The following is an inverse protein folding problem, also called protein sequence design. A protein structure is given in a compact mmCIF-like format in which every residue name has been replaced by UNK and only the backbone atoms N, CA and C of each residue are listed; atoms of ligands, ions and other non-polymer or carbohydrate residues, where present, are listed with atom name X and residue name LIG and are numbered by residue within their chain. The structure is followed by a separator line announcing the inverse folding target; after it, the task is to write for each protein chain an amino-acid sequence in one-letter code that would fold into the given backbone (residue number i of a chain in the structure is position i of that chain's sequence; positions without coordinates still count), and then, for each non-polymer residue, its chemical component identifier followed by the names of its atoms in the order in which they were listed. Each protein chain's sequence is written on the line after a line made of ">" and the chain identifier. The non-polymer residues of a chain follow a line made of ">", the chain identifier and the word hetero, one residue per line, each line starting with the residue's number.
data_IF_809712519327
#
_entry.id   IF_809712519327
#
_cell.length_a   1.000
_cell.length_b   1.000
_cell.length_c   1.000
_cell.angle_alpha   90.00
_cell.angle_beta   90.00
_cell.angle_gamma   90.00
#
_symmetry.space_group_name_H-M   'P 1'
#
loop_
_entity.id
_entity.type
_entity.pdbx_description
1 polymer ?
#
# COMPACT_ATOMS: atom_id res chain seq x y z
N UNK A 1 -40.27 -3.51 -4.50
CA UNK A 1 -39.67 -2.62 -3.00
C UNK A 1 -38.98 -1.41 -2.97
N UNK A 2 -40.10 -0.65 -2.57
CA UNK A 2 -39.49 1.07 -2.46
C UNK A 2 -38.56 1.07 -1.57
N UNK A 3 -36.91 1.37 -2.49
CA UNK A 3 -35.66 1.68 -1.29
C UNK A 3 -36.08 3.05 -0.99
N UNK A 4 -36.12 3.32 0.48
CA UNK A 4 -36.24 4.54 0.90
C UNK A 4 -35.02 5.76 0.68
N UNK A 5 -35.21 7.12 -0.23
CA UNK A 5 -33.76 7.54 -0.39
C UNK A 5 -33.54 8.07 0.91
N UNK A 6 -32.44 7.66 1.67
CA UNK A 6 -31.81 8.35 3.08
C UNK A 6 -30.41 8.52 3.17
N UNK A 7 -30.10 9.44 2.98
CA UNK A 7 -28.93 10.16 3.51
C UNK A 7 -28.22 9.23 4.56
N UNK A 8 -27.51 8.67 4.94
CA UNK A 8 -27.21 8.15 6.58
C UNK A 8 -25.74 7.52 6.45
N UNK A 9 -25.85 6.95 5.39
CA UNK A 9 -24.33 5.94 5.39
C UNK A 9 -22.70 6.68 5.14
N UNK A 10 -22.85 7.99 4.64
CA UNK A 10 -21.36 8.37 4.28
C UNK A 10 -20.68 8.11 5.96
N UNK A 11 -21.36 8.65 7.10
CA UNK A 11 -20.25 8.57 7.88
C UNK A 11 -19.81 7.11 8.51
N UNK A 12 -20.54 6.44 8.61
CA UNK A 12 -19.87 4.89 8.81
C UNK A 12 -18.95 4.67 7.77
N UNK A 13 -19.17 4.68 6.49
CA UNK A 13 -18.15 4.04 5.81
C UNK A 13 -16.69 4.73 5.86
N UNK A 14 -16.68 5.89 6.50
CA UNK A 14 -15.61 6.98 6.36
C UNK A 14 -14.87 6.44 8.04
N UNK A 15 -15.88 6.30 9.13
CA UNK A 15 -15.03 5.27 10.35
C UNK A 15 -14.58 3.73 10.08
N UNK A 16 -15.32 3.40 9.04
CA UNK A 16 -14.91 1.94 9.22
C UNK A 16 -13.38 1.97 7.88
N UNK A 17 -13.38 2.99 7.21
CA UNK A 17 -11.82 3.06 6.48
C UNK A 17 -10.69 3.40 7.38
N UNK A 18 -11.19 4.38 8.20
CA UNK A 18 -10.41 5.02 9.18
C UNK A 18 -10.08 4.18 9.97
N UNK A 19 -11.06 2.91 10.57
CA UNK A 19 -10.38 2.00 11.58
C UNK A 19 -9.06 0.98 10.69
N UNK A 20 -9.46 0.30 10.08
CA UNK A 20 -8.96 -0.25 8.78
C UNK A 20 -7.51 0.30 8.83
N UNK A 21 -7.46 1.60 8.24
CA UNK A 21 -6.25 2.13 7.83
C UNK A 21 -5.43 2.19 9.32
N UNK A 22 -5.78 2.63 10.46
CA UNK A 22 -5.16 2.93 11.30
C UNK A 22 -4.13 1.48 11.70
N UNK A 23 -5.39 0.48 11.78
CA UNK A 23 -4.47 -1.30 12.11
C UNK A 23 -3.68 -1.75 11.29
N UNK A 24 -4.23 -1.63 9.91
CA UNK A 24 -2.98 -1.50 8.69
C UNK A 24 -1.67 -0.89 8.81
N UNK A 25 -1.68 0.46 9.11
CA UNK A 25 -0.54 1.22 9.36
C UNK A 25 0.26 0.73 10.61
N UNK A 26 -0.29 0.05 11.94
CA UNK A 26 0.82 -0.22 12.49
C UNK A 26 0.91 -1.51 12.24
N UNK A 27 0.54 -2.20 11.30
CA UNK A 27 1.23 -3.20 11.09
C UNK A 27 2.10 -3.27 10.19
N UNK A 28 2.03 -2.77 9.22
CA UNK A 28 3.28 -1.86 8.46
C UNK A 28 3.82 -1.46 8.57
N UNK A 29 4.20 -0.33 9.99
CA UNK A 29 5.43 0.43 10.61
C UNK A 29 5.66 -0.58 11.86
N UNK A 30 5.48 -2.14 12.31
CA UNK A 30 5.90 -2.58 13.18
C UNK A 30 5.23 -2.40 14.44
N UNK A 31 4.86 -1.57 15.01
CA UNK A 31 3.89 -1.23 15.81
C UNK A 31 2.86 -2.62 16.27
N UNK A 32 2.30 -3.09 15.89
CA UNK A 32 1.30 -4.29 15.70
C UNK A 32 2.85 -5.33 14.95
N UNK A 33 3.27 -6.11 16.04
CA UNK A 33 4.34 -6.76 15.18
C UNK A 33 4.13 -8.75 15.01
N UNK A 34 4.25 -9.24 14.10
CA UNK A 34 4.02 -10.40 13.84
C UNK A 34 3.68 -11.57 14.62
N UNK A 35 2.51 -12.15 15.00
CA UNK A 35 2.70 -13.18 15.98
C UNK A 35 1.75 -12.12 17.45
N UNK A 36 1.34 -11.01 16.90
CA UNK A 36 0.65 -9.82 18.13
C UNK A 36 -0.40 -10.23 18.10
N UNK A 37 -1.32 -10.71 19.33
CA UNK A 37 -2.40 -11.14 19.71
C UNK A 37 -3.59 -9.67 19.61
N UNK A 38 -4.20 -9.32 18.50
CA UNK A 38 -5.66 -8.74 18.55
C UNK A 38 -6.32 -8.74 19.67
N UNK A 39 -6.87 -7.79 19.87
CA UNK A 39 -7.95 -7.79 21.23
C UNK A 39 -8.98 -6.66 20.87
N UNK A 40 -10.02 -7.27 20.63
CA UNK A 40 -11.13 -6.28 20.59
C UNK A 40 -11.55 -5.49 21.26
N UNK A 41 -11.25 -5.45 22.81
CA UNK A 41 -11.33 -4.20 23.63
C UNK A 41 -9.96 -3.39 23.65
N UNK A 42 -8.83 -4.05 23.66
CA UNK A 42 -7.74 -3.71 23.37
C UNK A 42 -7.78 -1.82 22.12
N UNK A 43 -7.93 -2.65 21.01
CA UNK A 43 -8.56 -1.94 19.81
C UNK A 43 -9.72 -0.98 20.18
N UNK A 44 -10.48 -1.45 20.64
CA UNK A 44 -11.61 -0.22 20.77
C UNK A 44 -11.08 1.11 21.71
N UNK A 45 -10.50 0.96 22.72
CA UNK A 45 -9.79 1.84 23.66
C UNK A 45 -9.23 2.00 22.87
N UNK A 46 -7.67 1.90 22.00
CA UNK A 46 -7.35 2.59 20.98
C UNK A 46 -7.88 3.43 19.93
N UNK A 47 -8.62 2.99 19.34
CA UNK A 47 -9.74 3.92 18.20
C UNK A 47 -10.52 4.75 18.69
N UNK A 48 -11.08 4.63 19.99
CA UNK A 48 -12.31 5.27 20.33
C UNK A 48 -13.38 4.65 19.43
N UNK A 49 -13.85 3.71 19.20
CA UNK A 49 -14.88 3.06 18.63
C UNK A 49 -15.33 1.85 19.11
N UNK A 50 -16.85 1.25 18.70
CA UNK A 50 -17.41 0.51 18.79
C UNK A 50 -16.34 -1.18 18.20
N UNK A 51 -17.21 -2.18 18.65
CA UNK A 51 -16.37 -3.23 18.02
C UNK A 51 -17.03 -3.66 16.53
N UNK A 52 -17.75 -3.38 16.07
CA UNK A 52 -18.57 -3.47 15.00
C UNK A 52 -17.75 -2.85 13.64
N UNK A 53 -17.03 -1.89 13.27
CA UNK A 53 -15.93 -1.50 13.06
C UNK A 53 -14.56 -2.10 12.76
N UNK A 54 -13.87 -2.65 14.15
CA UNK A 54 -13.05 -3.58 14.53
C UNK A 54 -12.93 -4.58 13.59
N UNK A 55 -14.10 -5.29 13.93
CA UNK A 55 -14.53 -7.05 13.14
C UNK A 55 -14.34 -6.52 11.45
N UNK A 56 -15.06 -5.55 11.06
CA UNK A 56 -15.14 -5.22 9.75
C UNK A 56 -13.67 -5.10 9.27
N UNK A 57 -12.42 -3.96 10.18
CA UNK A 57 -11.35 -4.09 9.46
C UNK A 57 -10.75 -5.27 9.80
N UNK A 58 -10.99 -5.91 10.55
CA UNK A 58 -10.11 -7.31 11.37
C UNK A 58 -10.11 -7.77 9.80
N UNK A 59 -11.96 -8.32 9.27
CA UNK A 59 -11.91 -8.93 8.34
C UNK A 59 -11.73 -8.86 6.88
N UNK A 60 -11.47 -7.46 6.56
CA UNK A 60 -10.49 -6.56 5.58
C UNK A 60 -9.50 -7.39 5.86
N UNK A 61 -8.68 -7.20 6.77
CA UNK A 61 -6.96 -7.41 7.41
C UNK A 61 -7.17 -9.05 6.67
N UNK A 62 -7.61 -9.93 7.15
CA UNK A 62 -7.49 -11.19 6.98
C UNK A 62 -7.73 -11.93 5.32
N UNK A 63 -8.85 -10.89 4.66
CA UNK A 63 -8.61 -11.03 3.33
C UNK A 63 -7.12 -10.46 2.43
N UNK A 64 -6.45 -9.76 2.90
CA UNK A 64 -5.64 -9.00 2.85
C UNK A 64 -3.95 -9.84 3.18
N UNK A 65 -4.21 -10.99 4.11
CA UNK A 65 -3.39 -11.39 4.73
C UNK A 65 -2.67 -11.27 5.65
N UNK A 66 -2.66 -9.98 5.96
CA UNK A 66 -2.18 -8.76 7.09
C UNK A 66 -2.78 -9.51 8.50
N UNK A 67 -3.35 -10.03 8.55
CA UNK A 67 -4.01 -11.09 10.01
C UNK A 67 -4.67 -12.21 9.67
N UNK A 68 -4.75 -13.25 10.99
CA UNK A 68 -5.02 -14.43 10.58
C UNK A 68 -5.93 -14.70 12.07
N UNK A 69 -6.96 -14.87 11.34
CA UNK A 69 -8.18 -14.96 12.96
C UNK A 69 -8.49 -17.16 12.48
N UNK A 70 -8.18 -17.12 13.75
CA UNK A 70 -8.67 -18.71 14.48
C UNK A 70 -9.95 -18.77 14.77
N UNK A 71 -11.26 -19.28 14.56
CA UNK A 71 -12.39 -19.48 14.65
C UNK A 71 -12.14 -19.56 16.63
N UNK A 72 -13.26 -18.84 17.50
CA UNK A 72 -13.06 -19.14 18.74
C UNK A 72 -11.54 -19.00 19.87
N UNK A 73 -10.57 -18.81 19.57
CA UNK A 73 -9.29 -18.63 19.97
C UNK A 73 -8.59 -17.29 19.62
N UNK A 74 -8.21 -16.76 18.83
CA UNK A 74 -7.22 -15.27 18.58
C UNK A 74 -7.06 -14.91 17.23
N UNK A 75 -7.22 -13.22 16.74
CA UNK A 75 -6.94 -13.17 15.53
C UNK A 75 -5.76 -12.01 15.91
N UNK A 76 -4.87 -12.98 15.25
CA UNK A 76 -2.72 -12.42 15.46
C UNK A 76 -2.53 -11.68 13.95
N UNK A 77 -1.47 -10.93 14.69
CA UNK A 77 -0.60 -10.20 13.25
C UNK A 77 -0.46 -11.25 12.66
N UNK A 78 -0.21 -11.68 11.30
CA UNK A 78 0.30 -13.11 10.36
C UNK A 78 1.72 -12.43 10.61
N UNK A 79 2.54 -13.82 10.22
CA UNK A 79 3.62 -13.22 10.10
C UNK A 79 4.09 -12.84 8.39
N UNK A 80 5.40 -12.45 7.93
CA UNK A 80 5.45 -11.90 6.70
C UNK A 80 5.70 -13.42 6.22
N UNK A 81 4.97 -13.97 4.98
CA UNK A 81 5.31 -14.90 4.85
C UNK A 81 6.03 -14.79 2.61
N UNK A 82 6.83 -15.41 2.50
CA UNK A 82 8.02 -15.28 1.52
C UNK A 82 7.08 -15.24 -0.01
N UNK A 83 6.46 -16.65 -0.06
CA UNK A 83 5.45 -17.11 -0.99
C UNK A 83 4.39 -16.26 -1.11
N UNK A 84 3.31 -16.18 -0.09
CA UNK A 84 2.24 -15.28 -0.18
C UNK A 84 2.64 -14.09 -0.81
N UNK A 85 4.29 -13.26 -0.21
CA UNK A 85 4.44 -11.71 -0.73
C UNK A 85 5.07 -11.70 -1.95
N UNK A 86 5.39 -12.85 -2.60
CA UNK A 86 6.12 -12.92 -4.21
C UNK A 86 4.83 -13.12 -5.25
N UNK A 87 3.45 -14.02 -4.47
CA UNK A 87 2.38 -13.76 -4.87
C UNK A 87 1.68 -13.00 -5.17
N UNK A 88 1.90 -11.59 -4.22
CA UNK A 88 1.24 -10.45 -4.09
C UNK A 88 1.99 -9.22 -4.58
N UNK A 89 3.35 -9.97 -4.86
CA UNK A 89 4.57 -8.57 -5.58
C UNK A 89 4.33 -9.07 -6.92
N UNK A 90 3.89 -9.98 -7.77
CA UNK A 90 3.38 -10.27 -8.95
C UNK A 90 2.20 -9.56 -9.53
N UNK A 91 1.35 -9.39 -9.00
CA UNK A 91 -0.54 -9.06 -9.08
C UNK A 91 -0.09 -7.51 -8.88
N UNK A 92 0.69 -6.49 -7.38
CA UNK A 92 0.60 -5.48 -7.54
C UNK A 92 1.58 -4.65 -8.70
N UNK A 93 3.12 -5.52 -8.88
CA UNK A 93 3.49 -5.16 -10.40
C UNK A 93 3.17 -5.25 -11.21
N UNK A 94 1.56 -6.21 -11.92
CA UNK A 94 1.19 -6.02 -12.92
C UNK A 94 -0.41 -5.37 -13.02
N UNK A 95 -0.84 -4.64 -11.72
CA UNK A 95 -1.37 -3.64 -11.87
C UNK A 95 -0.74 -2.04 -11.71
N UNK A 96 0.12 -1.81 -11.61
CA UNK A 96 0.80 -0.99 -11.37
C UNK A 96 1.52 -0.74 -13.27
N UNK A 97 1.79 -1.76 -13.83
CA UNK A 97 2.62 -1.55 -15.19
C UNK A 97 1.28 -0.74 -15.69
N UNK A 98 0.04 -1.43 -15.51
CA UNK A 98 -1.72 -1.33 -16.10
C UNK A 98 -1.60 0.24 -15.72
N UNK A 99 -1.43 0.52 -14.47
CA UNK A 99 -1.66 2.15 -14.00
C UNK A 99 -1.02 2.99 -15.06
N UNK A 100 0.36 2.88 -14.94
CA UNK A 100 1.23 3.65 -15.62
C UNK A 100 1.06 3.47 -17.60
N UNK A 101 0.70 2.48 -17.85
CA UNK A 101 0.27 2.49 -19.35
C UNK A 101 -1.08 2.94 -19.48
N UNK A 102 -1.76 3.21 -18.71
CA UNK A 102 -3.51 4.01 -18.51
C UNK A 102 -2.87 5.39 -18.68
N UNK A 103 -2.24 5.88 -17.58
CA UNK A 103 -1.89 7.12 -16.99
C UNK A 103 -1.34 7.92 -17.62
N UNK A 104 -0.50 7.33 -18.43
CA UNK A 104 0.92 7.88 -19.11
C UNK A 104 0.42 9.05 -19.97
N UNK A 105 -0.67 8.49 -21.15
CA UNK A 105 -1.84 9.31 -22.16
C UNK A 105 -2.73 10.65 -21.42
N UNK A 106 -2.75 10.45 -20.33
CA UNK A 106 -3.42 11.59 -19.92
C UNK A 106 -2.86 12.62 -18.91
N UNK A 107 -1.72 12.06 -18.52
CA UNK A 107 -1.15 12.44 -17.01
C UNK A 107 -0.90 14.23 -17.63
N UNK A 108 -0.91 15.39 -17.10
CA UNK A 108 -0.26 16.94 -17.01
C UNK A 108 1.14 16.98 -17.15
N UNK A 109 1.22 18.30 -17.37
CA UNK A 109 2.67 18.68 -16.25
C UNK A 109 2.55 18.51 -14.89
N UNK A 110 1.51 18.74 -14.28
CA UNK A 110 0.79 19.12 -12.43
C UNK A 110 1.39 17.17 -11.82
N UNK A 111 0.94 16.46 -12.72
CA UNK A 111 0.56 15.03 -12.15
C UNK A 111 2.44 14.76 -12.24
N UNK A 112 3.26 15.21 -13.44
CA UNK A 112 4.71 14.91 -13.88
C UNK A 112 5.10 15.66 -12.51
N UNK A 113 4.72 16.75 -12.45
CA UNK A 113 5.66 17.64 -11.03
C UNK A 113 5.03 16.88 -9.90
N UNK A 114 4.56 16.51 -9.40
CA UNK A 114 3.65 15.78 -7.97
C UNK A 114 4.59 14.67 -7.65
N UNK A 115 5.10 13.79 -9.02
CA UNK A 115 5.60 12.20 -9.02
C UNK A 115 7.13 12.93 -8.88
N UNK A 116 7.72 13.85 -9.64
CA UNK A 116 9.24 14.29 -9.25
C UNK A 116 9.50 14.77 -7.66
N UNK A 117 8.53 15.54 -6.96
CA UNK A 117 8.50 16.25 -5.70
C UNK A 117 8.15 14.68 -5.06
N UNK A 118 7.40 14.19 -5.37
CA UNK A 118 7.30 12.20 -4.37
C UNK A 118 8.40 11.93 -4.51
N UNK A 119 9.35 11.79 -5.25
CA UNK A 119 10.77 11.26 -6.02
C UNK A 119 11.75 11.67 -4.92
N UNK A 120 11.62 13.11 -4.87
CA UNK A 120 12.69 13.82 -4.33
C UNK A 120 12.55 14.04 -2.72
N UNK A 121 11.00 13.77 -2.20
CA UNK A 121 10.94 13.37 -0.73
C UNK A 121 11.53 12.19 -0.27
N UNK A 122 11.35 11.00 -1.42
CA UNK A 122 11.26 9.72 -1.37
C UNK A 122 13.20 9.69 -0.25
N UNK A 123 13.54 10.45 -1.53
CA UNK A 123 15.34 10.34 -1.92
C UNK A 123 15.86 11.32 -0.68
N UNK A 124 15.45 12.38 0.10
CA UNK A 124 16.16 13.30 1.15
C UNK A 124 15.04 11.98 2.70
N UNK A 125 14.34 11.58 2.21
CA UNK A 125 13.61 10.61 3.35
C UNK A 125 14.87 9.38 3.83
N UNK A 126 15.19 8.61 2.84
CA UNK A 126 15.93 7.65 2.21
C UNK A 126 17.47 8.29 3.09
N UNK A 127 18.29 9.59 2.74
CA UNK A 127 19.06 9.95 3.02
C UNK A 127 19.22 10.31 5.06
N UNK A 128 18.15 10.48 5.49
CA UNK A 128 17.80 10.27 6.33
C UNK A 128 17.72 9.26 7.21
N UNK A 129 17.60 8.50 6.85
CA UNK A 129 17.21 6.87 7.49
C UNK A 129 15.49 7.25 8.07
N UNK A 130 15.08 7.97 7.78
CA UNK A 130 13.43 7.93 7.77
C UNK A 130 12.17 6.85 7.04
N UNK A 131 12.43 5.20 7.52
CA UNK A 131 11.93 4.57 6.85
C UNK A 131 9.86 4.67 6.59
N UNK A 132 9.90 5.94 7.78
CA UNK A 132 8.22 6.31 7.48
C UNK A 132 8.03 6.96 6.27
N UNK A 133 8.46 8.50 6.14
CA UNK A 133 9.01 8.91 5.31
C UNK A 133 8.86 9.25 4.11
N UNK A 134 9.93 7.48 4.05
CA UNK A 134 10.13 7.26 2.97
C UNK A 134 8.98 6.68 2.22
N UNK A 135 8.29 5.77 2.97
CA UNK A 135 7.02 5.06 2.37
C UNK A 135 6.25 5.46 2.36
N UNK A 136 6.01 6.62 2.79
CA UNK A 136 4.80 7.81 2.74
C UNK A 136 5.03 8.41 1.00
N UNK A 137 5.95 9.08 0.77
CA UNK A 137 6.48 9.62 -0.04
C UNK A 137 6.32 8.36 -1.13
N UNK A 138 7.05 6.96 -1.18
CA UNK A 138 7.21 6.29 -2.12
C UNK A 138 5.48 5.69 -2.06
N UNK A 139 4.55 5.93 -1.47
CA UNK A 139 3.14 5.97 -1.99
C UNK A 139 2.61 6.86 -2.40
N UNK A 140 2.77 7.99 -2.28
CA UNK A 140 2.68 9.27 -3.32
C UNK A 140 2.76 9.01 -4.56
N UNK A 141 4.14 8.64 -4.67
CA UNK A 141 4.51 8.69 -6.01
C UNK A 141 4.01 7.59 -6.74
N UNK A 142 3.67 6.81 -6.34
CA UNK A 142 2.78 5.28 -7.34
C UNK A 142 0.96 5.71 -7.00
N UNK A 143 0.70 6.96 -5.98
CA UNK A 143 -0.84 6.92 -6.13
C UNK A 143 -0.88 7.85 -7.35
N UNK A 144 -0.24 8.82 -7.84
CA UNK A 144 -0.80 10.00 -9.11
C UNK A 144 -0.20 9.17 -10.47
N UNK A 145 -0.26 7.62 -10.54
CA UNK A 145 -0.49 6.82 -11.82
C UNK A 145 -1.83 6.14 -11.06
N UNK A 146 -1.99 5.73 -10.58
CA UNK A 146 -3.24 4.85 -10.19
C UNK A 146 -4.29 5.85 -10.05
N UNK A 147 -3.94 7.10 -9.17
CA UNK A 147 -5.74 8.12 -9.78
C UNK A 147 -5.75 8.57 -11.11
N UNK A 148 -4.24 8.73 -11.82
CA UNK A 148 -4.48 9.26 -13.08
C UNK A 148 -5.40 7.86 -14.28
N UNK A 149 -5.28 6.82 -13.89
CA UNK A 149 -5.55 5.75 -15.19
C UNK A 149 -6.87 6.04 -14.74
N UNK A 150 -7.71 6.04 -13.84
CA UNK A 150 -9.45 6.35 -13.65
C UNK A 150 -9.69 4.73 -13.36
N UNK A 151 -9.05 4.33 -13.25
CA UNK A 151 -9.36 2.71 -13.06
C UNK A 151 -9.77 2.02 -11.86
N UNK A 152 -11.14 2.10 -11.13
CA UNK A 152 -11.26 2.18 -9.95
C UNK A 152 -11.05 0.29 -9.51
N UNK A 153 -10.94 -0.54 -10.53
CA UNK A 153 -10.95 -2.11 -9.96
C UNK A 153 -10.09 -2.27 -9.62
N UNK A 154 -8.70 -1.24 -10.61
CA UNK A 154 -7.25 -1.54 -10.46
C UNK A 154 -6.89 -1.22 -8.98
N UNK A 155 -7.18 0.04 -8.35
CA UNK A 155 -7.01 0.78 -6.95
C UNK A 155 -7.58 -0.45 -6.28
N UNK A 156 -8.90 -1.13 -6.50
CA UNK A 156 -8.94 -1.94 -5.15
C UNK A 156 -8.28 -3.21 -5.37
N UNK A 157 -7.77 -3.26 -6.23
CA UNK A 157 -6.47 -4.59 -6.27
C UNK A 157 -5.68 -4.52 -5.87
N UNK A 158 -5.40 -3.29 -6.02
CA UNK A 158 -4.48 -2.47 -5.21
C UNK A 158 -4.36 -2.10 -3.80
N UNK A 159 -5.22 -1.92 -3.73
CA UNK A 159 -5.89 -1.62 -2.05
C UNK A 159 -6.12 -3.13 -0.97
N UNK A 160 -6.14 -3.81 -1.61
CA UNK A 160 -6.06 -5.14 -1.00
C UNK A 160 -4.79 -5.25 -0.50
N UNK A 161 -3.88 -5.97 -1.89
CA UNK A 161 -2.43 -6.22 -1.94
C UNK A 161 -1.25 -5.34 -1.58
N UNK A 162 -1.34 -4.53 -2.22
CA UNK A 162 0.01 -3.13 -1.56
C UNK A 162 0.22 -3.30 0.15
N UNK A 163 -0.44 -3.50 1.15
CA UNK A 163 -0.33 -2.99 2.26
C UNK A 163 1.13 -4.54 2.57
N UNK A 164 0.68 -5.80 2.50
CA UNK A 164 1.76 -7.37 2.11
C UNK A 164 3.35 -6.47 1.91
N UNK A 165 3.44 -6.29 1.05
CA UNK A 165 4.33 -5.62 0.23
C UNK A 165 5.29 -4.44 0.97
N UNK A 166 4.29 -3.33 1.38
CA UNK A 166 4.78 -2.40 2.62
C UNK A 166 5.59 -2.63 4.06
N UNK A 167 5.50 -3.89 4.11
CA UNK A 167 5.87 -4.61 4.86
C UNK A 167 7.30 -4.97 4.93
N UNK A 168 7.64 -5.59 3.62
CA UNK A 168 8.79 -5.54 2.93
C UNK A 168 9.71 -4.15 2.76
N UNK A 169 8.87 -3.45 2.01
CA UNK A 169 9.34 -1.74 1.33
C UNK A 169 10.13 -0.98 2.80
N UNK A 170 8.88 -1.21 3.65
CA UNK A 170 9.60 -1.07 5.03
C UNK A 170 11.33 -0.91 5.39
N UNK A 171 11.27 -2.59 5.68
CA UNK A 171 12.60 -2.99 6.08
C UNK A 171 13.70 -2.82 5.12
N UNK A 172 13.45 -2.48 3.64
CA UNK A 172 14.39 -2.21 2.86
C UNK A 172 14.85 -0.65 2.72
N UNK A 173 14.09 -0.14 2.51
CA UNK A 173 13.92 1.60 3.28
C UNK A 173 14.55 1.84 4.71
N UNK A 174 14.61 0.48 5.53
CA UNK A 174 15.57 1.24 6.74
C UNK A 174 16.98 0.88 6.19
N UNK A 175 17.22 0.11 4.91
CA UNK A 175 18.54 -0.21 4.56
C UNK A 175 19.13 0.70 3.45
N UNK A 176 20.34 0.12 3.16
CA UNK A 176 20.79 1.03 2.00
C UNK A 176 20.75 0.38 0.75
N UNK A 177 19.94 -0.63 0.35
CA UNK A 177 19.44 -1.19 -0.83
C UNK A 177 18.51 -0.42 -1.18
N UNK A 178 17.35 0.28 -0.59
CA UNK A 178 16.71 1.13 -0.79
C UNK A 178 16.38 2.11 -1.63
N UNK A 179 18.36 2.79 -2.10
CA UNK A 179 18.63 3.89 -2.57
C UNK A 179 17.99 3.81 -4.01
N UNK A 180 18.45 1.95 -4.80
CA UNK A 180 18.09 2.20 -5.91
C UNK A 180 16.65 2.09 -6.55
N UNK A 181 15.83 2.81 -5.02
CA UNK A 181 14.12 3.22 -6.10
C UNK A 181 14.10 4.25 -6.24
N UNK A 182 14.98 5.12 -5.73
CA UNK A 182 15.26 6.68 -6.33
C UNK A 182 15.41 6.85 -8.20
N UNK A 183 16.78 5.79 -8.38
CA UNK A 183 16.73 6.33 -9.52
C UNK A 183 15.54 5.15 -10.85
N UNK A 184 14.78 4.27 -9.93
CA UNK A 184 13.96 3.52 -10.81
C UNK A 184 12.56 4.57 -11.12
N UNK A 185 12.08 5.54 -9.50
CA UNK A 185 11.23 5.96 -9.88
C UNK A 185 11.64 7.45 -11.05
N UNK A 186 12.96 7.87 -11.19
CA UNK A 186 13.42 9.08 -12.24
C UNK A 186 13.03 7.85 -13.48
N UNK A 187 13.47 7.00 -13.95
CA UNK A 187 12.99 6.19 -15.14
C UNK A 187 11.74 6.15 -15.57
N UNK A 188 10.74 5.36 -14.46
CA UNK A 188 9.29 6.05 -14.88
C UNK A 188 9.00 7.65 -15.09
N UNK A 189 8.81 8.43 -14.62
CA UNK A 189 9.06 9.98 -14.87
C UNK A 189 9.69 10.07 -15.91
N UNK A 190 10.87 9.64 -16.77
CA UNK A 190 11.32 10.16 -17.53
C UNK A 190 10.39 9.58 -18.88
N UNK A 191 10.26 8.46 -18.95
CA UNK A 191 9.46 7.35 -19.55
C UNK A 191 7.71 8.48 -19.57
N UNK A 192 7.00 8.53 -18.69
CA UNK A 192 5.59 9.37 -18.54
C UNK A 192 5.91 10.82 -19.15
N UNK A 193 6.68 11.62 -18.94
CA UNK A 193 7.22 12.92 -19.52
C UNK A 193 7.61 12.51 -20.72
N UNK A 194 7.60 11.25 -22.19
CA UNK A 194 7.87 11.68 -23.05
C UNK A 194 6.47 10.92 -23.62
N UNK A 195 5.47 10.84 -22.51
CA UNK A 195 4.69 10.10 -23.36
C UNK A 195 4.67 8.65 -23.98
N UNK A 196 5.70 7.91 -23.24
CA UNK A 196 6.15 6.44 -23.78
C UNK A 196 5.49 5.48 -22.44
N UNK A 197 3.93 5.47 -22.98
CA UNK A 197 3.38 4.31 -21.96
C UNK A 197 3.78 3.05 -21.71
N UNK A 198 4.71 2.63 -22.68
CA UNK A 198 5.17 1.06 -22.84
C UNK A 198 6.17 0.69 -21.93
N UNK A 199 7.09 2.00 -21.99
CA UNK A 199 8.44 2.14 -21.12
C UNK A 199 7.82 2.31 -20.08
N UNK A 200 6.96 3.28 -19.72
CA UNK A 200 6.48 3.44 -18.52
C UNK A 200 6.11 2.43 -17.87
N UNK A 201 5.39 1.61 -18.03
CA UNK A 201 4.93 0.63 -17.79
C UNK A 201 5.20 -0.55 -17.93
N UNK A 202 6.47 -0.64 -18.39
CA UNK A 202 7.70 -1.91 -18.40
C UNK A 202 8.41 -1.27 -17.10
N UNK A 203 8.82 -0.27 -16.57
CA UNK A 203 9.83 0.67 -15.76
C UNK A 203 8.83 0.27 -14.21
N UNK A 204 7.69 0.75 -14.34
CA UNK A 204 7.06 0.25 -13.29
C UNK A 204 6.51 -0.88 -12.44
N UNK A 205 6.41 -1.80 -13.67
CA UNK A 205 6.16 -3.12 -13.27
C UNK A 205 8.32 -3.76 -13.01
N UNK A 206 8.94 -3.30 -13.19
CA UNK A 206 10.25 -3.57 -12.56
C UNK A 206 10.61 -3.10 -11.87
N UNK A 207 10.40 -1.59 -11.09
CA UNK A 207 10.10 -1.26 -10.06
C UNK A 207 10.04 -2.17 -8.79
N UNK A 208 8.08 -2.35 -9.55
CA UNK A 208 7.69 -3.24 -7.95
C UNK A 208 8.54 -4.82 -7.94
N UNK A 209 9.33 -5.40 -8.91
CA UNK A 209 9.63 -6.61 -9.20
C UNK A 209 10.97 -6.55 -8.63
N UNK A 210 11.37 -5.71 -8.10
CA UNK A 210 12.56 -5.20 -7.31
C UNK A 210 12.30 -5.52 -5.80
N UNK A 211 11.41 -5.44 -5.37
CA UNK A 211 11.05 -5.66 -3.95
C UNK A 211 11.39 -6.99 -3.74
N UNK A 212 12.31 -7.51 -2.80
CA UNK A 212 12.81 -9.09 -2.78
C UNK A 212 12.40 -8.89 -1.76
N UNK A 213 11.41 -9.72 -0.84
CA UNK A 213 11.41 -10.59 0.36
C UNK A 213 12.86 -11.18 1.03
N UNK A 214 13.35 -10.50 2.00
CA UNK A 214 14.39 -10.71 2.65
C UNK A 214 14.44 -12.47 3.34
N UNK A 215 15.23 -13.38 2.75
CA UNK A 215 14.58 -14.88 3.25
C UNK A 215 14.80 -14.36 4.91
N UNK A 216 14.21 -14.77 5.41
CA UNK A 216 13.86 -14.87 6.82
C UNK A 216 15.72 -15.58 7.60
N UNK A 217 16.42 -15.30 8.11
CA UNK A 217 17.31 -15.49 8.78
C UNK A 217 16.55 -16.59 10.11
N UNK A 218 16.97 -17.96 9.52
CA UNK A 218 16.50 -19.10 10.86
C UNK A 218 17.09 -18.84 11.86
#
# INVERSE_FOLDING_TARGET
>A
MPIPSKHGVHRRALLRDHVYESIRDAIVDGTLVPGERLRDVELQEWLGVSRTPIREALLRLERAGMVVATPGRATLVSPVDAEATLDAQQIVAAMHELAARLATPVLDADGIAAMTAANARFAAAMERGDAGEALAADDEFHDVLVAASGNEALAAVLEQWTPVLRRVARRRFDSLSGRESVAQHERIVERVAAGDAEGAALASRENWLSLRPEAQAT
#
